data_IF_819305623839
#
_entry.id   IF_819305623839
#
_cell.length_a   1.000
_cell.length_b   1.000
_cell.length_c   1.000
_cell.angle_alpha   90.00
_cell.angle_beta   90.00
_cell.angle_gamma   90.00
#
_symmetry.space_group_name_H-M   'P 1'
#
loop_
_entity.id
_entity.type
_entity.pdbx_description
1 polymer ?
#
# COMPACT_ATOMS: atom_id res chain seq x y z
N UNK A 1 19.89 -0.05 12.87
CA UNK A 1 18.84 0.70 13.60
C UNK A 1 17.39 -0.38 13.53
N UNK A 2 17.30 -0.89 14.65
CA UNK A 2 16.21 -1.77 14.19
C UNK A 2 14.93 -1.40 14.11
N UNK A 3 14.01 -1.44 13.42
CA UNK A 3 12.13 -1.20 13.32
C UNK A 3 12.11 -0.70 14.18
N UNK A 4 11.83 -1.09 15.66
CA UNK A 4 11.42 -0.99 16.81
C UNK A 4 11.85 0.65 17.33
N UNK A 5 13.12 0.91 16.59
CA UNK A 5 13.88 2.24 17.67
C UNK A 5 13.65 3.50 16.70
N UNK A 6 12.98 3.20 15.59
CA UNK A 6 12.71 4.03 14.55
C UNK A 6 11.21 4.77 15.08
N UNK A 7 11.20 6.15 14.46
CA UNK A 7 10.07 6.74 15.15
C UNK A 7 9.26 6.90 13.51
N UNK A 8 8.03 6.54 13.74
CA UNK A 8 7.12 6.15 12.31
C UNK A 8 6.07 7.66 11.93
N UNK A 9 5.74 7.57 11.67
CA UNK A 9 4.73 8.92 10.83
C UNK A 9 3.94 8.55 10.15
N UNK A 10 2.78 9.36 10.17
CA UNK A 10 1.68 8.71 9.47
C UNK A 10 0.90 10.31 9.14
N UNK A 11 0.46 10.82 7.91
CA UNK A 11 -0.55 11.68 7.24
C UNK A 11 -1.93 11.68 7.31
N UNK A 12 -2.39 12.23 7.07
CA UNK A 12 -4.04 11.87 7.18
C UNK A 12 -4.77 13.49 7.25
N UNK A 13 -6.13 13.19 6.67
CA UNK A 13 -6.73 14.47 6.72
C UNK A 13 -7.62 15.00 7.74
N UNK A 14 -7.56 14.41 8.76
CA UNK A 14 -8.31 14.24 10.38
C UNK A 14 -7.41 13.99 11.20
N UNK A 15 -7.38 14.80 12.01
CA UNK A 15 -7.12 14.10 13.35
C UNK A 15 -7.46 13.67 14.01
N UNK A 16 -7.39 12.43 15.23
CA UNK A 16 -8.26 11.55 16.16
C UNK A 16 -7.19 11.22 17.25
N UNK A 17 -7.87 11.25 18.15
CA UNK A 17 -7.75 10.33 19.65
C UNK A 17 -6.92 9.11 19.65
N UNK A 18 -7.33 8.52 18.97
CA UNK A 18 -7.17 6.80 18.91
C UNK A 18 -7.03 6.18 17.83
N UNK A 19 -6.15 5.35 18.03
CA UNK A 19 -6.50 4.28 16.58
C UNK A 19 -7.24 3.85 16.32
N UNK A 20 -8.54 3.45 15.23
CA UNK A 20 -9.31 2.93 15.21
C UNK A 20 -9.56 1.69 14.44
N UNK A 21 -10.09 0.18 14.49
CA UNK A 21 -9.51 -0.66 13.83
C UNK A 21 -10.71 -1.21 13.46
N UNK A 22 -10.96 -1.51 11.86
CA UNK A 22 -10.62 -1.04 11.09
C UNK A 22 -10.16 0.60 10.59
N UNK A 23 -9.49 1.24 9.74
CA UNK A 23 -9.52 2.66 10.53
C UNK A 23 -10.85 3.24 9.65
N UNK A 24 -11.87 3.96 10.33
CA UNK A 24 -12.83 4.51 9.38
C UNK A 24 -13.00 5.01 7.87
N UNK A 25 -13.51 4.45 7.06
CA UNK A 25 -14.08 5.11 5.51
C UNK A 25 -14.09 6.34 5.93
N UNK A 26 -13.82 6.71 4.20
CA UNK A 26 -13.63 8.24 4.06
C UNK A 26 -14.91 8.77 3.74
N UNK A 27 -15.59 9.43 4.21
CA UNK A 27 -16.88 9.88 3.82
C UNK A 27 -16.60 10.90 2.55
N UNK A 28 -17.40 10.56 1.02
CA UNK A 28 -16.79 11.22 0.44
C UNK A 28 -16.32 10.66 -1.06
N UNK A 29 -15.63 9.16 -0.76
CA UNK A 29 -15.18 8.45 -1.75
C UNK A 29 -15.99 7.62 -2.12
N UNK A 30 -17.23 7.16 -2.47
CA UNK A 30 -17.45 6.21 -2.53
C UNK A 30 -17.40 5.21 -3.58
N UNK A 31 -15.90 5.78 -4.77
CA UNK A 31 -15.51 5.41 -5.73
C UNK A 31 -14.64 4.40 -5.30
N UNK A 32 -13.99 4.25 -3.98
CA UNK A 32 -12.94 3.82 -3.32
C UNK A 32 -13.64 2.75 -2.85
N UNK A 33 -13.39 1.39 -3.43
CA UNK A 33 -14.92 0.64 -2.76
C UNK A 33 -13.93 -0.17 -1.63
N UNK A 34 -12.33 -0.42 -2.14
CA UNK A 34 -11.73 -1.36 -1.10
C UNK A 34 -11.26 -0.52 0.02
N UNK A 35 -11.87 -1.01 1.59
CA UNK A 35 -11.35 -0.13 2.43
C UNK A 35 -9.73 -0.55 3.03
N UNK A 36 -9.01 0.25 3.46
CA UNK A 36 -8.07 -0.43 4.50
C UNK A 36 -8.16 -1.04 5.35
N UNK A 37 -7.56 -1.83 5.66
CA UNK A 37 -7.82 -2.82 7.02
C UNK A 37 -6.23 -2.70 7.66
N UNK A 38 -5.41 -2.12 7.59
CA UNK A 38 -4.19 -1.76 7.89
C UNK A 38 -3.97 -0.22 8.42
N UNK A 39 -3.33 -0.07 9.53
CA UNK A 39 -2.42 1.32 9.58
C UNK A 39 -1.09 1.53 8.52
N UNK A 40 -0.82 2.62 7.93
CA UNK A 40 -0.01 2.55 7.71
C UNK A 40 1.10 3.61 8.03
N UNK A 41 2.37 3.15 8.11
CA UNK A 41 3.29 4.00 9.09
C UNK A 41 4.75 4.32 7.49
N UNK A 42 5.34 5.12 7.42
CA UNK A 42 6.22 5.53 7.29
C UNK A 42 7.71 5.91 8.06
N UNK A 43 8.99 5.55 7.62
CA UNK A 43 10.28 6.26 8.78
C UNK A 43 10.18 7.67 7.96
N UNK A 44 9.79 8.36 6.88
CA UNK A 44 10.22 9.04 6.39
C UNK A 44 8.90 10.51 6.06
N UNK A 45 9.56 11.29 7.26
CA UNK A 45 8.84 12.64 7.69
C UNK A 45 7.64 12.81 6.45
N UNK A 46 8.41 13.23 5.42
CA UNK A 46 8.32 14.38 4.22
C UNK A 46 7.01 13.53 3.36
N UNK A 47 7.57 12.08 3.29
CA UNK A 47 6.52 11.42 2.44
C UNK A 47 5.34 11.45 3.27
N UNK A 48 5.21 11.10 4.40
CA UNK A 48 4.13 10.73 5.49
C UNK A 48 3.29 12.55 5.47
N UNK A 49 3.64 13.02 5.01
CA UNK A 49 3.30 15.09 5.04
C UNK A 49 2.50 14.71 3.37
N UNK A 50 3.27 14.18 2.86
CA UNK A 50 2.11 14.26 1.25
C UNK A 50 0.99 13.19 1.23
N UNK A 51 0.70 12.76 2.75
CA UNK A 51 -0.65 11.39 2.65
C UNK A 51 -1.55 12.33 3.28
N UNK A 52 -1.80 13.92 3.55
CA UNK A 52 -2.57 14.60 4.22
C UNK A 52 -2.61 15.96 5.13
N UNK A 53 -3.25 16.46 4.91
CA UNK A 53 -3.02 17.70 6.02
C UNK A 53 -3.02 17.81 7.47
N UNK A 54 -2.54 16.73 8.08
CA UNK A 54 -2.28 16.54 9.65
C UNK A 54 -1.11 15.25 9.18
N UNK A 55 -0.08 15.66 10.26
CA UNK A 55 0.81 14.94 10.35
C UNK A 55 0.94 14.08 11.99
N UNK A 56 1.57 13.00 11.93
CA UNK A 56 1.27 12.60 13.82
C UNK A 56 2.72 11.52 13.67
N UNK A 57 3.38 10.93 14.56
CA UNK A 57 4.29 10.07 14.96
C UNK A 57 4.00 9.50 15.89
N UNK A 58 4.17 8.08 15.72
CA UNK A 58 4.14 7.19 16.82
C UNK A 58 5.43 6.20 16.92
N UNK A 59 5.62 5.76 18.21
CA UNK A 59 6.61 4.61 18.56
C UNK A 59 6.11 3.42 18.82
N UNK A 60 6.59 2.21 18.82
CA UNK A 60 6.33 0.68 19.23
C UNK A 60 6.51 1.01 20.54
N UNK A 61 5.85 0.59 21.01
CA UNK A 61 5.24 0.34 22.42
C UNK A 61 5.38 -1.19 22.94
N UNK A 62 5.48 -2.30 22.00
CA UNK A 62 6.00 -3.71 21.90
C UNK A 62 6.71 -4.03 20.69
N UNK A 63 7.16 -5.22 19.89
CA UNK A 63 7.91 -5.98 19.15
C UNK A 63 6.82 -6.37 18.29
N UNK A 64 6.20 -6.15 17.20
CA UNK A 64 5.08 -6.86 16.35
C UNK A 64 5.93 -7.82 15.36
N UNK A 65 5.29 -8.97 15.56
CA UNK A 65 5.56 -10.02 14.40
C UNK A 65 5.41 -9.43 13.42
N UNK A 66 6.74 -8.86 12.54
CA UNK A 66 6.41 -8.28 10.99
C UNK A 66 7.04 -9.38 9.91
N UNK A 67 6.62 -9.46 8.74
CA UNK A 67 7.04 -9.99 7.74
C UNK A 67 7.62 -8.58 7.17
N UNK A 68 9.16 -9.20 7.39
CA UNK A 68 10.39 -8.23 6.13
C UNK A 68 10.72 -8.49 5.06
N UNK A 69 9.97 -7.77 3.88
CA UNK A 69 9.96 -8.28 2.50
C UNK A 69 11.09 -7.67 1.53
N UNK A 70 12.16 -6.52 2.85
CA UNK A 70 13.11 -6.38 2.24
C UNK A 70 14.16 -7.22 2.43
N UNK A 71 14.63 -7.55 3.54
CA UNK A 71 15.75 -8.36 3.72
C UNK A 71 14.96 -9.69 4.22
N UNK A 72 14.12 -10.14 3.76
CA UNK A 72 13.69 -11.83 3.97
C UNK A 72 13.05 -12.40 2.86
N UNK A 73 13.68 -13.31 1.84
CA UNK A 73 13.27 -13.51 1.13
C UNK A 73 12.32 -14.39 0.59
N UNK A 74 11.94 -15.10 1.87
CA UNK A 74 11.45 -16.41 1.99
C UNK A 74 10.13 -15.93 2.91
N UNK A 75 10.26 -15.18 3.44
CA UNK A 75 9.02 -14.54 4.64
C UNK A 75 8.15 -14.05 3.37
N UNK A 76 9.00 -12.85 2.57
CA UNK A 76 8.52 -12.15 1.11
C UNK A 76 7.72 -13.48 0.18
N UNK A 77 8.43 -14.12 0.24
CA UNK A 77 7.78 -15.82 -1.21
C UNK A 77 6.59 -15.94 -0.63
N UNK A 78 6.41 -16.58 0.63
CA UNK A 78 5.42 -17.26 1.42
C UNK A 78 4.46 -15.89 1.17
N UNK A 79 4.31 -15.39 1.72
CA UNK A 79 3.29 -13.80 1.06
C UNK A 79 2.92 -13.91 0.35
N UNK A 80 3.64 -13.63 -1.13
CA UNK A 80 3.30 -13.65 -2.35
C UNK A 80 2.71 -14.81 -2.98
N UNK A 81 3.03 -16.06 -2.77
CA UNK A 81 2.27 -17.06 -2.79
C UNK A 81 0.71 -17.25 -2.41
N UNK A 82 0.36 -16.83 -1.38
CA UNK A 82 -0.65 -16.65 -0.52
C UNK A 82 -1.31 -15.54 -1.28
N UNK A 83 -1.12 -14.22 -1.48
CA UNK A 83 -1.44 -13.33 -2.72
C UNK A 83 -1.78 -14.08 -3.94
N UNK A 84 -0.96 -14.55 -4.33
CA UNK A 84 -1.36 -15.24 -5.65
C UNK A 84 -2.50 -16.15 -6.05
N UNK A 85 -2.91 -16.94 -4.51
CA UNK A 85 -4.11 -17.93 -4.35
C UNK A 85 -5.23 -17.40 -4.68
N UNK A 86 -5.22 -15.81 -5.12
CA UNK A 86 -6.35 -15.46 -5.08
C UNK A 86 -6.33 -15.26 -6.69
N UNK A 87 -7.59 -15.15 -7.47
CA UNK A 87 -7.42 -15.47 -8.67
C UNK A 87 -8.36 -14.32 -9.65
N UNK A 88 -8.40 -13.73 -9.08
CA UNK A 88 -8.17 -12.14 -9.83
C UNK A 88 -7.33 -11.21 -9.82
N UNK A 89 -6.12 -11.47 -8.27
CA UNK A 89 -5.22 -10.59 -7.99
C UNK A 89 -4.11 -11.75 -9.20
N UNK A 90 -4.20 -13.20 -9.06
CA UNK A 90 -3.44 -14.02 -9.75
C UNK A 90 -3.84 -13.19 -11.64
N UNK A 91 -4.91 -13.25 -12.27
CA UNK A 91 -4.71 -12.49 -13.58
C UNK A 91 -4.34 -11.34 -13.71
N UNK A 92 -4.34 -10.42 -13.02
CA UNK A 92 -4.13 -9.15 -12.84
C UNK A 92 -2.66 -9.02 -13.22
N UNK A 93 -1.90 -9.96 -11.92
CA UNK A 93 -0.42 -10.23 -12.00
C UNK A 93 0.14 -11.03 -13.09
N UNK A 94 -0.32 -11.76 -13.80
CA UNK A 94 -0.13 -12.89 -14.77
C UNK A 94 0.41 -11.91 -15.95
N UNK A 95 -0.64 -10.65 -15.88
CA UNK A 95 -0.24 -9.82 -16.97
C UNK A 95 1.18 -8.95 -17.16
N UNK A 96 1.25 -9.03 -15.64
CA UNK A 96 2.43 -7.91 -15.52
C UNK A 96 3.34 -8.79 -14.87
N UNK A 97 4.11 -10.02 -15.04
CA UNK A 97 4.57 -11.12 -14.78
C UNK A 97 6.27 -10.41 -14.24
N UNK A 98 6.88 -9.02 -15.10
CA UNK A 98 8.53 -8.77 -14.93
C UNK A 98 7.96 -7.91 -13.54
N UNK A 99 7.12 -7.29 -13.41
CA UNK A 99 6.94 -6.03 -12.19
C UNK A 99 6.83 -6.68 -11.32
N UNK A 100 5.62 -7.79 -10.92
CA UNK A 100 5.84 -8.10 -9.53
C UNK A 100 6.56 -8.73 -9.15
N UNK A 101 7.77 -9.83 -9.97
CA UNK A 101 8.51 -10.23 -9.82
C UNK A 101 9.79 -9.58 -9.36
N UNK A 102 9.94 -8.68 -9.48
CA UNK A 102 11.15 -7.56 -9.52
C UNK A 102 10.86 -6.97 -8.58
N UNK A 103 9.51 -6.37 -8.04
CA UNK A 103 9.17 -5.39 -6.73
C UNK A 103 9.05 -6.70 -5.38
N UNK A 104 8.85 -7.78 -6.23
CA UNK A 104 9.09 -8.82 -5.18
C UNK A 104 10.45 -8.94 -4.50
N UNK A 105 11.80 -8.66 -5.36
CA UNK A 105 12.63 -9.16 -4.86
C UNK A 105 13.04 -8.27 -4.55
N UNK A 106 12.98 -6.57 -4.61
CA UNK A 106 13.47 -5.45 -3.74
C UNK A 106 13.14 -4.96 -2.98
N UNK A 107 11.58 -5.68 -2.37
CA UNK A 107 10.15 -5.15 -1.51
C UNK A 107 9.54 -4.22 -1.76
N UNK A 108 9.93 -3.92 -3.40
CA UNK A 108 8.61 -2.35 -3.92
C UNK A 108 7.25 -3.27 -3.70
N UNK A 109 6.99 -3.71 -3.37
CA UNK A 109 5.40 -4.61 -3.25
C UNK A 109 4.31 -3.61 -3.06
N UNK A 110 4.27 -2.69 -2.54
CA UNK A 110 3.24 -1.55 -2.03
C UNK A 110 2.73 -1.05 -2.90
N UNK A 111 3.39 -0.96 -4.69
CA UNK A 111 2.37 0.11 -5.41
C UNK A 111 2.49 -0.64 -6.86
N UNK A 112 1.86 -0.66 -7.58
CA UNK A 112 1.72 -1.58 -8.84
C UNK A 112 2.09 -0.28 -9.97
N UNK A 113 3.14 -0.35 -10.66
CA UNK A 113 3.39 0.52 -12.05
C UNK A 113 3.43 -0.55 -12.72
N UNK A 114 2.81 0.16 -13.89
CA UNK A 114 2.56 -0.43 -15.63
C UNK A 114 4.10 0.35 -16.17
N UNK A 115 4.63 -0.51 -16.48
CA UNK A 115 6.28 -0.38 -17.19
C UNK A 115 5.93 -1.27 -18.60
N UNK A 116 5.30 -1.78 -18.40
CA UNK A 116 5.46 -2.71 -20.09
C UNK A 116 4.42 -2.42 -20.88
N UNK A 117 5.15 -1.36 -22.09
CA UNK A 117 4.09 -0.91 -23.27
C UNK A 117 3.02 -1.33 -23.78
N UNK A 118 3.40 -2.85 -24.12
CA UNK A 118 2.55 -3.60 -25.07
C UNK A 118 1.07 -4.02 -24.01
N UNK A 119 1.45 -4.12 -22.72
CA UNK A 119 0.62 -4.48 -21.75
C UNK A 119 -0.39 -3.02 -21.42
N UNK A 120 0.78 -2.28 -21.48
CA UNK A 120 -0.08 -0.71 -21.37
C UNK A 120 -1.54 -0.50 -22.56
N UNK A 121 -1.04 -0.91 -23.69
CA UNK A 121 -1.90 -0.46 -25.15
C UNK A 121 -3.27 -1.46 -25.00
N UNK A 122 -2.99 -2.80 -24.50
CA UNK A 122 -3.73 -3.73 -24.36
C UNK A 122 -4.85 -3.17 -23.30
N UNK A 123 -4.51 -3.45 -22.14
CA UNK A 123 -5.24 -2.51 -21.27
C UNK A 123 -5.98 -1.60 -21.63
N UNK A 124 -4.94 -0.30 -21.96
CA UNK A 124 -5.95 1.04 -22.40
C UNK A 124 -7.08 0.58 -23.51
N UNK A 125 -6.63 -0.59 -24.40
CA UNK A 125 -7.81 -0.75 -25.54
C UNK A 125 -9.35 -1.44 -24.49
N UNK A 126 -8.92 -1.95 -23.39
CA UNK A 126 -9.97 -2.67 -22.91
C UNK A 126 -10.52 -1.52 -21.81
N UNK A 127 -9.64 -0.67 -21.65
CA UNK A 127 -10.21 0.64 -20.32
C UNK A 127 -11.21 1.61 -20.96
N UNK A 128 -10.50 2.26 -22.45
CA UNK A 128 -11.37 2.85 -23.27
C UNK A 128 -12.89 2.29 -23.51
N UNK A 129 -12.96 0.72 -23.81
CA UNK A 129 -14.50 0.30 -23.79
C UNK A 129 -15.23 0.56 -22.68
N UNK A 130 -15.01 -0.02 -21.18
CA UNK A 130 -15.45 0.05 -20.24
C UNK A 130 -15.78 1.54 -19.96
N UNK A 131 -14.50 2.74 -19.86
CA UNK A 131 -15.15 3.63 -19.92
C UNK A 131 -16.07 4.43 -20.32
N UNK A 132 -16.37 4.17 -21.93
CA UNK A 132 -17.34 4.51 -22.62
C UNK A 132 -18.55 3.49 -21.81
N UNK A 133 -18.62 2.78 -21.56
CA UNK A 133 -19.90 2.08 -20.93
C UNK A 133 -20.05 2.66 -19.74
N UNK A 134 -19.11 2.74 -18.79
CA UNK A 134 -19.48 3.92 -17.58
C UNK A 134 -19.77 5.72 -17.51
N UNK A 135 -19.85 5.67 -19.08
CA UNK A 135 -20.22 7.30 -19.29
C UNK A 135 -18.95 8.26 -18.19
N UNK A 136 -18.15 7.74 -18.07
CA UNK A 136 -16.90 8.51 -17.43
C UNK A 136 -15.90 9.21 -18.42
N UNK A 137 -14.98 9.78 -18.31
CA UNK A 137 -13.55 10.03 -19.17
C UNK A 137 -12.74 8.72 -18.96
N UNK A 138 -11.64 8.53 -19.72
CA UNK A 138 -10.91 7.63 -19.57
C UNK A 138 -9.79 7.60 -18.92
N UNK A 139 -9.70 9.05 -18.57
CA UNK A 139 -8.58 9.76 -17.91
C UNK A 139 -9.22 9.19 -15.68
N UNK A 140 -10.30 9.49 -15.37
CA UNK A 140 -10.52 9.55 -14.48
C UNK A 140 -11.02 7.74 -14.44
N UNK A 141 -11.62 7.10 -15.32
CA UNK A 141 -11.50 5.69 -15.02
C UNK A 141 -10.36 5.02 -15.03
N UNK A 142 -8.76 5.31 -15.97
CA UNK A 142 -7.80 4.80 -15.03
C UNK A 142 -7.51 4.91 -14.21
N UNK A 143 -7.58 6.03 -13.52
CA UNK A 143 -7.01 6.76 -12.00
C UNK A 143 -7.71 6.28 -11.13
N UNK A 144 -9.18 5.66 -11.43
CA UNK A 144 -9.93 5.19 -10.23
C UNK A 144 -9.98 3.09 -10.42
N UNK A 145 -9.58 2.84 -11.28
CA UNK A 145 -9.17 1.78 -11.93
C UNK A 145 -7.79 1.36 -11.29
N UNK A 146 -6.26 2.00 -11.22
CA UNK A 146 -4.83 1.69 -11.07
C UNK A 146 -5.54 1.49 -9.37
N UNK A 147 -5.84 2.71 -8.84
CA UNK A 147 -6.01 2.74 -7.80
C UNK A 147 -6.65 2.06 -6.18
N UNK A 148 -7.97 1.27 -7.05
CA UNK A 148 -8.79 0.23 -6.60
C UNK A 148 -7.94 -1.20 -6.93
N UNK A 149 -7.04 -1.63 -8.01
CA UNK A 149 -6.08 -2.40 -8.17
C UNK A 149 -5.29 -2.52 -6.83
N UNK A 150 -4.83 -1.26 -6.87
CA UNK A 150 -3.22 -0.94 -5.75
C UNK A 150 -3.57 -1.23 -4.28
N UNK A 151 -5.04 -0.98 -4.29
CA UNK A 151 -6.13 -0.57 -2.81
C UNK A 151 -6.45 -2.74 -2.60
N UNK A 152 -6.61 -3.16 -3.82
CA UNK A 152 -7.10 -4.70 -3.68
C UNK A 152 -5.64 -5.26 -3.34
N UNK A 153 -4.55 -5.12 -3.92
CA UNK A 153 -3.73 -5.70 -3.84
C UNK A 153 -3.29 -5.83 -2.12
N UNK A 154 -3.02 -4.64 -1.72
CA UNK A 154 -2.38 -4.29 -0.51
C UNK A 154 -3.27 -5.07 0.47
N UNK A 155 -4.63 -4.87 0.23
CA UNK A 155 -5.88 -5.82 1.32
C UNK A 155 -5.25 -7.16 1.18
N UNK A 156 -5.52 -7.81 -0.07
CA UNK A 156 -4.69 -9.75 -0.38
C UNK A 156 -3.17 -9.26 0.29
N UNK A 157 -2.46 -8.65 0.24
CA UNK A 157 -1.40 -9.19 1.82
C UNK A 157 -1.73 -8.82 3.06
N UNK A 158 -2.35 -7.54 3.49
CA UNK A 158 -3.20 -7.78 4.98
C UNK A 158 -3.42 -9.06 5.10
N UNK A 159 -4.80 -9.61 4.36
CA UNK A 159 -5.04 -10.73 4.81
C UNK A 159 -4.24 -12.01 4.39
N UNK A 160 -3.92 -12.47 3.75
CA UNK A 160 -2.12 -13.04 3.78
C UNK A 160 -1.46 -12.93 4.84
N UNK A 161 -0.75 -11.79 5.21
CA UNK A 161 -0.42 -11.56 6.53
C UNK A 161 -0.88 -12.28 7.70
N UNK A 162 -2.20 -11.59 8.31
CA UNK A 162 -3.14 -12.62 9.05
C UNK A 162 -2.80 -13.77 9.56
N UNK A 163 -3.13 -14.44 7.58
CA UNK A 163 -3.14 -16.21 7.32
C UNK A 163 -1.90 -16.58 8.14
N UNK A 164 -0.63 -15.57 7.78
CA UNK A 164 0.72 -16.20 8.09
C UNK A 164 0.66 -15.99 9.70
N UNK A 165 -0.19 -15.36 10.10
CA UNK A 165 0.17 -15.23 11.73
C UNK A 165 1.25 -14.05 12.40
N UNK A 166 1.56 -12.99 11.22
CA UNK A 166 1.85 -11.99 11.58
C UNK A 166 1.06 -10.75 12.17
N UNK A 167 1.68 -9.76 12.90
CA UNK A 167 1.12 -8.67 13.14
C UNK A 167 1.57 -7.68 12.02
N UNK A 168 2.02 -7.36 10.66
CA UNK A 168 2.19 -6.71 9.67
C UNK A 168 3.39 -6.98 9.03
N UNK A 169 3.70 -6.15 7.87
CA UNK A 169 4.81 -6.36 6.30
C UNK A 169 5.56 -5.26 6.73
N UNK A 170 6.76 -5.01 5.83
CA UNK A 170 7.04 -3.87 5.69
C UNK A 170 7.53 -4.17 4.31
N UNK A 171 7.18 -2.76 3.42
CA UNK A 171 8.15 -3.22 2.17
C UNK A 171 8.44 -1.79 2.02
N UNK A 172 8.42 -1.09 0.43
CA UNK A 172 8.80 0.08 -0.06
C UNK A 172 7.42 0.26 -0.60
N UNK A 173 6.99 1.07 -0.66
CA UNK A 173 6.61 2.24 -1.80
C UNK A 173 6.95 3.38 -2.43
N UNK A 174 6.49 3.09 -4.39
CA UNK A 174 7.58 4.08 -5.10
C UNK A 174 6.97 5.61 -5.09
N UNK A 175 7.32 6.09 -4.76
CA UNK A 175 7.04 7.82 -4.32
C UNK A 175 7.38 8.50 -5.71
N UNK A 176 6.14 8.97 -6.44
CA UNK A 176 6.25 9.26 -7.84
C UNK A 176 5.91 11.19 -8.01
N UNK A 177 5.89 11.25 -6.65
CA UNK A 177 5.83 13.16 -6.26
C UNK A 177 6.80 13.85 -5.56
N UNK A 178 8.42 13.03 -5.60
CA UNK A 178 8.62 13.26 -4.99
C UNK A 178 9.38 14.73 -5.53
N UNK A 179 9.81 16.05 -4.36
CA UNK A 179 10.27 17.14 -5.10
C UNK A 179 11.27 17.78 -6.22
N UNK A 180 12.73 16.51 -6.51
CA UNK A 180 13.41 16.07 -7.27
C UNK A 180 12.83 15.75 -8.72
N UNK A 181 11.49 15.14 -8.73
CA UNK A 181 11.37 14.53 -9.88
C UNK A 181 11.90 13.24 -10.15
N UNK A 182 12.75 12.67 -9.01
CA UNK A 182 13.29 11.53 -8.76
C UNK A 182 12.28 10.20 -8.31
N UNK A 183 12.10 8.83 -8.77
CA UNK A 183 11.55 7.84 -8.19
C UNK A 183 12.41 7.33 -7.03
N UNK A 184 11.70 7.49 -5.61
CA UNK A 184 11.94 7.11 -4.68
C UNK A 184 11.43 5.88 -4.00
N UNK A 185 12.04 4.71 -3.26
CA UNK A 185 11.80 4.01 -2.75
C UNK A 185 11.51 4.19 -1.56
N UNK A 186 10.37 3.99 -0.86
CA UNK A 186 9.86 4.39 0.95
C UNK A 186 9.63 3.27 1.35
N UNK A 187 10.11 3.51 2.88
CA UNK A 187 10.04 2.44 3.75
C UNK A 187 8.33 2.97 4.51
N UNK A 188 7.53 1.54 4.32
CA UNK A 188 6.17 1.63 4.77
C UNK A 188 6.71 0.55 5.36
N UNK A 189 5.56 0.28 6.82
CA UNK A 189 5.12 -0.49 7.36
C UNK A 189 3.60 -0.82 7.54
N UNK A 190 3.14 -2.03 6.98
CA UNK A 190 1.54 -2.02 6.76
C UNK A 190 1.18 -2.70 8.46
N UNK A 191 0.47 -2.33 9.16
CA UNK A 191 0.31 -2.91 10.79
C UNK A 191 -1.08 -2.83 11.00
N UNK A 192 -1.51 -4.12 11.39
CA UNK A 192 -2.68 -5.20 10.93
C UNK A 192 -3.38 -5.00 12.33
N UNK A 193 -2.76 -4.50 13.81
CA UNK A 193 -3.24 -4.10 15.18
C UNK A 193 -2.32 -2.70 15.49
N UNK A 194 -3.60 -1.96 15.85
CA UNK A 194 -2.94 -0.26 16.22
C UNK A 194 -2.39 -0.69 17.91
N UNK A 195 -2.62 -1.90 18.51
CA UNK A 195 -2.22 -2.23 19.86
C UNK A 195 -0.85 -2.38 20.58
N UNK A 196 0.00 -2.31 19.27
CA UNK A 196 1.68 -2.31 18.91
C UNK A 196 2.11 -0.99 19.29
N UNK A 197 1.60 0.34 18.82
CA UNK A 197 2.18 1.66 18.97
C UNK A 197 1.45 2.70 19.84
N UNK A 198 2.23 3.74 20.21
CA UNK A 198 1.96 4.68 21.10
C UNK A 198 0.71 5.48 20.05
N UNK A 199 -0.34 6.34 21.14
CA UNK A 199 -1.52 6.77 20.78
C UNK A 199 -0.63 8.12 19.78
N UNK A 200 -1.30 8.74 18.54
CA UNK A 200 -0.63 9.71 17.92
C UNK A 200 -0.16 11.27 18.27
N UNK A 201 1.12 11.12 18.61
CA UNK A 201 1.79 12.47 18.56
C UNK A 201 1.45 13.41 17.56
N UNK A 202 0.79 14.58 17.39
CA UNK A 202 0.64 15.05 16.34
C UNK A 202 1.28 16.31 16.35
N UNK A 203 2.29 16.72 15.00
CA UNK A 203 3.21 17.51 14.80
C UNK A 203 2.44 19.07 14.49
N UNK A 204 3.19 19.84 14.41
CA UNK A 204 2.94 20.99 14.28
C UNK A 204 2.83 21.54 12.77
#
# INVERSE_FOLDING_TARGET
MSLYEKKWFHGTNEKFEAWSFPPPRKKGNEILQVPHTAVFLTSEKDFAQGAGKHLCSVKFIKPPKIIDTVNNYESSERLRLLVMKNPAIARSLNINKTFWHEGWKTGEVMRFTYQDKFLASELDRCMRSQAKQMKTSLEDFLRIFKHNLTRGLIEEMVKATRTLGFDGFVGYEIDKHSADGQRKSREIIALLNPGFITRPEWLA
#
